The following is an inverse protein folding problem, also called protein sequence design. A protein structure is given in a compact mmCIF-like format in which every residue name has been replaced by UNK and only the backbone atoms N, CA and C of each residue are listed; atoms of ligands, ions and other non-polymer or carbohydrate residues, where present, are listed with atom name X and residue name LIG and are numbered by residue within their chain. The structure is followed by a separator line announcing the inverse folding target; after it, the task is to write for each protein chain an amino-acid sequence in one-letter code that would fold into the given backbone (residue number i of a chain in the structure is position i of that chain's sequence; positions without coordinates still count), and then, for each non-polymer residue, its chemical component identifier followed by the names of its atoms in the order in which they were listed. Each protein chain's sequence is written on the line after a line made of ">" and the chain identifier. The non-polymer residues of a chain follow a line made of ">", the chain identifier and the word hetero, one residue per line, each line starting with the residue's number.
data_IF_945100990900
#
_entry.id   IF_945100990900
#
_cell.length_a   1.000
_cell.length_b   1.000
_cell.length_c   1.000
_cell.angle_alpha   90.00
_cell.angle_beta   90.00
_cell.angle_gamma   90.00
#
_symmetry.space_group_name_H-M   'P 1'
#
loop_
_entity.id
_entity.type
_entity.pdbx_description
1 polymer ?
#
# COMPACT_ATOMS: atom_id res chain seq x y z
N UNK A 1 7.71 -4.91 -7.36
CA UNK A 1 7.84 -3.65 -6.98
C UNK A 1 7.53 -2.35 -8.25
N UNK A 2 6.12 -1.91 -7.67
CA UNK A 2 6.32 -0.73 -9.12
C UNK A 2 6.38 0.89 -8.30
N UNK A 3 7.49 1.36 -8.48
CA UNK A 3 8.15 3.15 -7.99
C UNK A 3 7.73 4.20 -9.85
N UNK A 4 6.87 4.58 -9.73
CA UNK A 4 6.37 5.86 -10.47
C UNK A 4 6.88 6.92 -10.82
N UNK A 5 7.93 7.20 -11.44
CA UNK A 5 8.72 8.73 -11.96
C UNK A 5 7.26 9.99 -11.82
N UNK A 6 8.18 10.92 -12.39
CA UNK A 6 6.81 11.87 -12.37
C UNK A 6 5.47 12.37 -13.03
N UNK A 7 6.12 11.01 -14.55
CA UNK A 7 4.93 10.60 -15.53
C UNK A 7 4.30 9.46 -14.93
N UNK A 8 4.39 8.69 -13.84
CA UNK A 8 4.09 7.83 -13.23
C UNK A 8 4.70 6.29 -14.10
N UNK A 9 5.48 6.89 -14.68
CA UNK A 9 6.55 5.40 -15.51
C UNK A 9 7.34 4.53 -14.81
N UNK A 10 7.83 3.12 -14.62
CA UNK A 10 8.35 2.83 -13.91
C UNK A 10 9.41 1.92 -14.42
N UNK A 11 10.56 2.77 -15.03
CA UNK A 11 11.36 2.46 -15.72
C UNK A 11 12.71 1.74 -14.77
N UNK A 12 12.94 2.76 -13.53
CA UNK A 12 13.65 2.71 -12.79
C UNK A 12 13.32 2.38 -10.84
N UNK A 13 13.96 2.09 -10.25
CA UNK A 13 13.18 2.12 -8.35
C UNK A 13 13.41 3.47 -8.17
N UNK A 14 12.94 4.35 -7.73
CA UNK A 14 12.74 5.71 -7.37
C UNK A 14 12.80 5.14 -5.95
N UNK A 15 14.49 6.21 -5.26
CA UNK A 15 13.93 5.87 -3.90
C UNK A 15 13.37 6.88 -2.94
N UNK A 16 13.17 8.24 -4.00
CA UNK A 16 12.04 8.81 -3.15
C UNK A 16 10.85 8.05 -3.02
N UNK A 17 10.10 7.53 -3.97
CA UNK A 17 8.88 6.80 -3.82
C UNK A 17 8.96 5.81 -2.78
N UNK A 18 9.54 4.77 -2.41
CA UNK A 18 10.00 3.81 -1.26
C UNK A 18 9.96 4.93 0.20
N UNK A 19 10.72 5.69 0.33
CA UNK A 19 11.12 6.83 1.07
C UNK A 19 9.66 7.92 1.64
N UNK A 20 9.03 7.83 0.24
CA UNK A 20 7.42 8.56 0.12
C UNK A 20 6.08 7.04 0.93
N UNK A 21 6.73 6.29 0.13
CA UNK A 21 5.58 5.51 1.31
C UNK A 21 6.11 4.80 2.33
N UNK A 22 7.02 4.75 3.05
CA UNK A 22 8.07 4.94 4.34
C UNK A 22 7.20 5.90 5.42
N UNK A 23 7.55 7.15 4.72
CA UNK A 23 6.39 7.95 5.31
C UNK A 23 5.46 7.63 5.52
N UNK A 24 4.63 7.51 4.41
CA UNK A 24 3.09 7.36 4.69
C UNK A 24 2.73 6.49 5.44
N UNK A 25 3.38 5.35 5.86
CA UNK A 25 3.13 4.52 6.49
C UNK A 25 3.19 4.85 8.09
N UNK A 26 4.69 5.73 8.47
CA UNK A 26 5.09 6.03 9.73
C UNK A 26 4.20 6.88 10.12
N UNK A 27 3.49 7.91 9.14
CA UNK A 27 2.44 9.17 9.72
C UNK A 27 1.14 8.40 9.77
N UNK A 28 0.91 6.81 9.55
CA UNK A 28 -0.86 6.52 10.17
C UNK A 28 0.13 5.92 11.61
N UNK A 29 0.83 5.23 11.66
CA UNK A 29 1.24 4.54 13.16
C UNK A 29 1.44 6.25 14.15
N UNK A 30 2.09 7.00 14.04
CA UNK A 30 2.10 7.76 14.64
C UNK A 30 0.96 8.71 14.78
N UNK A 31 -0.11 9.03 14.46
CA UNK A 31 -1.77 9.26 14.37
C UNK A 31 -2.46 8.25 15.13
N UNK A 32 -2.01 7.20 14.88
CA UNK A 32 -2.57 5.95 15.99
C UNK A 32 -1.96 5.77 16.92
N UNK A 33 -0.89 6.20 17.59
CA UNK A 33 -0.10 5.78 18.86
C UNK A 33 -0.44 7.57 19.62
N UNK A 34 -1.47 8.58 18.93
CA UNK A 34 -2.21 9.95 19.57
C UNK A 34 -0.90 11.12 18.90
N UNK A 35 0.20 11.11 18.41
CA UNK A 35 1.08 11.89 18.03
C UNK A 35 0.33 12.65 17.10
N UNK A 36 0.85 13.75 16.74
CA UNK A 36 0.75 14.54 14.98
C UNK A 36 1.83 14.53 14.18
N UNK A 37 1.09 14.42 13.08
CA UNK A 37 1.70 13.85 11.67
C UNK A 37 0.99 15.22 11.10
N UNK A 38 1.75 16.34 10.16
CA UNK A 38 1.71 17.22 9.63
C UNK A 38 1.41 16.93 8.01
N UNK A 39 0.88 17.17 7.45
CA UNK A 39 0.28 16.97 5.73
C UNK A 39 1.17 17.78 5.00
N UNK A 40 2.49 17.63 4.43
CA UNK A 40 3.52 18.30 4.16
C UNK A 40 2.71 19.25 3.03
N UNK A 41 2.07 18.78 2.40
CA UNK A 41 1.53 20.06 1.27
C UNK A 41 0.37 20.93 1.56
N UNK A 42 0.13 20.90 2.25
CA UNK A 42 -0.81 22.05 3.24
C UNK A 42 -0.01 22.91 3.88
N UNK A 43 -0.83 24.39 4.28
CA UNK A 43 -0.37 25.14 5.12
C UNK A 43 -0.40 23.98 6.64
N UNK A 44 0.45 24.94 7.55
CA UNK A 44 0.72 24.38 9.01
C UNK A 44 1.67 22.97 8.98
N UNK A 45 2.70 23.10 7.82
CA UNK A 45 3.42 21.78 7.88
C UNK A 45 4.74 22.58 8.79
N UNK A 46 5.39 21.42 9.54
CA UNK A 46 6.67 21.76 10.16
C UNK A 46 7.96 22.14 9.42
N UNK A 47 8.50 22.80 9.83
CA UNK A 47 9.32 23.98 8.88
C UNK A 47 10.32 24.52 10.22
N UNK A 48 11.56 24.76 9.83
CA UNK A 48 12.48 25.28 10.88
C UNK A 48 12.99 26.50 10.16
N UNK A 49 13.20 27.23 10.97
CA UNK A 49 13.50 28.35 10.22
C UNK A 49 15.15 28.61 10.07
N UNK A 50 15.97 27.90 11.01
CA UNK A 50 17.47 27.66 11.61
C UNK A 50 17.80 28.68 12.72
N UNK A 51 17.01 29.44 13.06
CA UNK A 51 16.99 30.21 14.29
C UNK A 51 17.23 29.96 15.72
N UNK A 52 16.32 28.82 15.51
CA UNK A 52 16.00 27.71 16.77
C UNK A 52 17.06 27.06 17.42
N UNK A 53 17.14 26.96 19.09
CA UNK A 53 17.79 26.64 19.39
C UNK A 53 17.88 25.04 19.70
N UNK A 54 19.24 24.40 19.61
CA UNK A 54 19.13 23.12 19.38
C UNK A 54 18.07 22.42 20.18
N UNK A 55 17.84 22.14 20.90
CA UNK A 55 16.99 21.82 22.12
C UNK A 55 15.20 21.80 21.88
N UNK A 56 15.10 23.06 21.41
CA UNK A 56 13.41 23.42 20.79
C UNK A 56 13.45 22.95 19.49
N UNK A 57 14.08 22.63 18.87
CA UNK A 57 13.73 22.27 17.38
C UNK A 57 12.99 20.62 17.11
N UNK A 58 13.34 19.56 18.43
CA UNK A 58 12.27 18.61 18.09
C UNK A 58 10.86 18.98 18.48
N UNK A 59 11.10 20.23 19.53
CA UNK A 59 9.81 20.64 19.54
C UNK A 59 8.61 20.97 18.66
N UNK A 60 9.50 21.78 17.45
CA UNK A 60 8.85 21.95 16.55
C UNK A 60 8.85 21.14 15.26
N UNK A 61 9.29 19.52 15.38
CA UNK A 61 8.91 18.82 14.71
C UNK A 61 7.95 17.74 15.02
N UNK A 62 7.10 17.08 13.84
CA UNK A 62 6.01 16.32 14.36
C UNK A 62 7.13 14.96 14.42
N UNK A 63 6.90 13.99 14.59
CA UNK A 63 7.70 12.75 14.92
C UNK A 63 7.77 12.10 13.66
N UNK A 64 7.42 12.28 12.97
CA UNK A 64 7.60 11.91 10.96
C UNK A 64 8.73 13.04 10.47
N UNK A 65 8.15 14.24 10.52
CA UNK A 65 9.47 15.09 10.44
C UNK A 65 10.52 14.55 10.84
N UNK A 66 10.84 14.77 12.10
CA UNK A 66 12.21 14.21 12.93
C UNK A 66 12.73 13.34 12.03
N UNK A 67 12.08 12.22 11.78
CA UNK A 67 12.91 11.00 10.69
C UNK A 67 13.20 11.29 9.36
N UNK A 68 12.15 11.83 8.68
CA UNK A 68 12.15 12.04 7.43
C UNK A 68 12.47 13.36 6.88
N UNK A 69 12.37 14.31 7.71
CA UNK A 69 13.05 15.42 7.40
C UNK A 69 11.75 16.14 6.84
N UNK A 70 12.44 17.65 6.92
CA UNK A 70 11.46 18.65 6.10
C UNK A 70 12.41 20.33 5.66
N UNK A 71 11.57 21.23 5.39
CA UNK A 71 12.65 22.50 5.59
C UNK A 71 13.28 23.06 6.44
N UNK A 72 14.50 22.92 6.82
CA UNK A 72 15.28 23.35 7.75
C UNK A 72 15.45 21.87 8.25
N UNK A 73 15.01 20.89 8.45
CA UNK A 73 15.62 19.65 8.67
C UNK A 73 15.80 18.97 8.35
N UNK A 74 17.44 18.14 7.86
CA UNK A 74 17.84 16.87 7.38
C UNK A 74 17.03 15.37 7.82
N UNK A 75 16.77 14.50 7.08
CA UNK A 75 16.80 13.30 7.14
C UNK A 75 17.35 12.88 8.09
N UNK A 76 17.03 11.75 9.41
CA UNK A 76 18.03 11.01 9.90
C UNK A 76 18.35 10.06 9.33
N UNK A 77 17.71 9.32 7.97
CA UNK A 77 18.82 8.18 6.93
C UNK A 77 18.77 9.29 5.94
N UNK A 78 20.07 8.43 5.15
CA UNK A 78 20.65 8.14 3.42
C UNK A 78 19.71 6.57 3.17
N UNK A 79 18.94 6.61 1.93
CA UNK A 79 18.73 5.69 1.77
C UNK A 79 19.16 5.09 0.27
N UNK A 80 20.15 4.21 -0.46
CA UNK A 80 20.36 3.92 -1.48
C UNK A 80 19.66 2.44 -1.53
N UNK A 81 19.29 1.95 -2.78
CA UNK A 81 17.96 1.09 -3.34
C UNK A 81 18.75 0.48 -4.19
N UNK A 82 19.30 -0.83 -4.17
CA UNK A 82 19.89 -1.71 -5.16
C UNK A 82 18.88 -2.27 -5.97
N UNK A 83 18.46 -1.98 -7.18
CA UNK A 83 17.12 -2.53 -8.10
C UNK A 83 17.87 -4.38 -8.01
N UNK A 84 17.21 -5.11 -7.85
CA UNK A 84 16.81 -6.70 -8.07
C UNK A 84 17.45 -6.84 -9.57
N UNK A 85 18.55 -7.64 -9.54
CA UNK A 85 19.68 -8.22 -10.65
C UNK A 85 18.86 -8.97 -11.65
N UNK A 86 17.15 -9.40 -11.63
CA UNK A 86 15.94 -9.68 -12.37
C UNK A 86 15.18 -8.62 -12.09
N UNK A 87 14.86 -8.18 -13.48
CA UNK A 87 13.16 -7.43 -13.96
C UNK A 87 12.61 -8.63 -14.38
N UNK A 88 11.34 -8.69 -14.65
CA UNK A 88 10.22 -9.60 -15.37
C UNK A 88 9.80 -9.01 -16.49
N UNK A 89 9.08 -9.44 -17.54
CA UNK A 89 7.83 -8.85 -18.07
C UNK A 89 6.35 -8.46 -16.90
N UNK A 90 6.59 -7.57 -17.46
CA UNK A 90 4.97 -7.50 -16.63
C UNK A 90 3.67 -7.79 -17.30
N UNK A 91 2.78 -8.81 -16.30
CA UNK A 91 1.77 -9.63 -17.23
C UNK A 91 0.61 -9.69 -15.83
N UNK A 92 -0.66 -10.28 -16.29
CA UNK A 92 -1.55 -10.08 -15.66
C UNK A 92 -2.75 -11.17 -15.62
N UNK A 93 -3.46 -11.25 -15.11
CA UNK A 93 -4.21 -12.86 -14.89
C UNK A 93 -6.14 -12.04 -15.10
N UNK A 94 -6.69 -12.57 -16.13
CA UNK A 94 -7.69 -11.49 -15.93
C UNK A 94 -8.82 -13.17 -16.76
N UNK A 95 -10.32 -12.84 -16.03
CA UNK A 95 -11.08 -13.82 -16.57
C UNK A 95 -11.60 -13.37 -17.87
N UNK A 96 -11.87 -12.10 -18.00
CA UNK A 96 -12.56 -11.23 -18.82
C UNK A 96 -11.39 -9.75 -20.03
N UNK A 97 -11.80 -11.06 -21.18
CA UNK A 97 -10.89 -9.85 -22.09
C UNK A 97 -10.87 -8.65 -22.14
N UNK A 98 -12.10 -8.16 -21.53
CA UNK A 98 -12.32 -6.59 -21.72
C UNK A 98 -11.31 -5.66 -20.75
N UNK A 99 -11.10 -6.31 -19.87
CA UNK A 99 -9.97 -5.59 -18.78
C UNK A 99 -8.65 -5.55 -19.11
N UNK A 100 -8.33 -6.50 -20.15
CA UNK A 100 -6.94 -6.04 -21.15
C UNK A 100 -6.69 -4.67 -21.52
N UNK A 101 -7.73 -3.79 -21.70
CA UNK A 101 -7.71 -2.41 -22.43
C UNK A 101 -7.53 -1.72 -20.98
N UNK A 102 -7.92 -1.71 -20.20
CA UNK A 102 -8.08 -1.09 -19.26
C UNK A 102 -6.83 -1.01 -18.66
N UNK A 103 -6.38 -2.38 -18.02
CA UNK A 103 -4.85 -2.86 -17.92
C UNK A 103 -3.39 -2.30 -18.30
N UNK A 104 -3.77 -2.49 -19.93
CA UNK A 104 -2.80 -2.12 -20.91
C UNK A 104 -2.85 -0.73 -20.68
N UNK A 105 -4.09 0.45 -20.43
CA UNK A 105 -3.50 2.09 -20.46
C UNK A 105 -3.16 2.48 -19.22
N UNK A 106 -3.26 1.82 -17.85
CA UNK A 106 -3.10 2.54 -16.60
C UNK A 106 -1.64 1.96 -16.35
N UNK A 107 -1.27 0.69 -16.90
CA UNK A 107 0.05 0.36 -17.43
C UNK A 107 1.08 0.80 -18.08
N UNK A 108 0.43 1.63 -19.36
CA UNK A 108 1.57 2.06 -20.13
C UNK A 108 1.93 1.63 -21.70
N UNK A 109 0.89 0.39 -21.48
CA UNK A 109 1.52 -0.58 -23.44
C UNK A 109 0.99 0.83 -24.15
N UNK A 110 1.64 0.36 -25.46
CA UNK A 110 1.97 0.58 -26.33
C UNK A 110 0.23 0.64 -27.19
N UNK A 111 -0.45 1.53 -27.58
CA UNK A 111 -1.09 1.91 -28.13
C UNK A 111 -1.19 1.24 -29.46
N UNK A 112 -2.30 0.27 -29.89
CA UNK A 112 -2.37 -0.24 -31.52
C UNK A 112 -3.99 -0.03 -31.63
N UNK A 113 -3.69 0.82 -33.23
CA UNK A 113 -5.31 0.30 -33.64
C UNK A 113 -5.63 -0.85 -34.39
N UNK A 114 -6.67 -1.44 -34.00
CA UNK A 114 -7.29 -2.94 -34.63
C UNK A 114 -8.64 -2.91 -34.81
N UNK A 115 -8.75 -3.41 -36.22
CA UNK A 115 -10.14 -2.92 -36.73
C UNK A 115 -10.78 -1.46 -36.05
N UNK A 116 -10.58 -0.51 -35.99
CA UNK A 116 -11.10 0.63 -35.65
C UNK A 116 -11.12 1.16 -33.86
N UNK A 117 -10.29 0.34 -33.27
CA UNK A 117 -10.17 -0.29 -32.01
C UNK A 117 -9.22 0.10 -31.44
N UNK A 118 -8.84 0.84 -30.29
CA UNK A 118 -7.75 0.98 -29.45
C UNK A 118 -7.18 -0.24 -28.98
N UNK A 119 -6.57 -0.62 -28.74
CA UNK A 119 -5.67 -1.86 -28.18
C UNK A 119 -4.44 -1.21 -27.01
N UNK A 120 -3.90 -2.07 -26.74
CA UNK A 120 -2.60 -1.56 -25.60
C UNK A 120 -1.81 -3.01 -25.39
N UNK A 121 -0.78 -3.15 -25.85
CA UNK A 121 0.33 -4.08 -25.96
C UNK A 121 1.21 -4.00 -24.69
N UNK A 122 1.18 -4.72 -23.64
CA UNK A 122 1.95 -4.61 -22.41
C UNK A 122 3.66 -5.55 -22.54
N UNK A 123 3.68 -6.10 -23.43
CA UNK A 123 4.42 -7.16 -23.46
C UNK A 123 5.93 -6.49 -23.94
N UNK A 124 6.43 -5.69 -23.87
CA UNK A 124 7.80 -5.12 -23.95
C UNK A 124 8.05 -4.30 -22.25
N UNK A 125 6.57 -4.15 -21.62
CA UNK A 125 7.05 -3.85 -20.80
C UNK A 125 7.57 -4.66 -19.17
N UNK A 126 8.44 -4.08 -18.16
CA UNK A 126 8.89 -4.72 -17.36
C UNK A 126 8.45 -3.89 -15.45
N UNK A 127 8.80 -4.56 -14.90
CA UNK A 127 8.85 -4.90 -13.53
C UNK A 127 9.46 -5.68 -12.29
N UNK A 128 10.00 -4.96 -11.62
CA UNK A 128 10.89 -5.74 -10.44
C UNK A 128 10.32 -6.32 -9.49
N UNK A 129 10.92 -7.71 -9.81
CA UNK A 129 10.80 -8.56 -9.17
C UNK A 129 11.80 -9.47 -8.47
N UNK A 130 12.16 -10.10 -6.99
CA UNK A 130 13.12 -10.68 -6.63
C UNK A 130 13.64 -10.38 -5.36
N UNK A 131 14.90 -10.09 -5.01
CA UNK A 131 15.71 -9.27 -3.47
C UNK A 131 16.09 -7.81 -4.18
N UNK A 132 15.35 -6.84 -3.38
CA UNK A 132 16.18 -5.98 -3.22
C UNK A 132 16.79 -5.64 -1.98
N UNK A 133 18.16 -4.62 -2.49
CA UNK A 133 18.99 -4.48 -1.54
C UNK A 133 19.08 -2.90 -0.75
N UNK A 134 18.56 -2.63 0.59
CA UNK A 134 18.40 -1.15 1.13
C UNK A 134 19.65 -1.28 1.85
N UNK A 135 20.29 -0.16 1.28
CA UNK A 135 21.25 0.33 2.10
C UNK A 135 21.37 1.93 2.49
N UNK A 136 20.65 1.65 4.27
CA UNK A 136 20.88 2.72 4.68
C UNK A 136 21.90 3.11 5.79
N UNK A 137 22.31 4.40 5.82
CA UNK A 137 23.29 5.25 6.18
C UNK A 137 22.24 6.14 7.09
N UNK A 138 22.49 6.34 8.62
CA UNK A 138 21.85 7.22 9.48
C UNK A 138 22.96 7.93 10.49
N UNK A 139 22.21 9.24 10.34
CA UNK A 139 22.92 10.26 11.29
C UNK A 139 23.29 10.33 12.61
N UNK A 140 24.81 10.38 13.17
CA UNK A 140 25.25 10.15 13.95
C UNK A 140 24.66 10.11 15.27
N UNK A 141 24.06 11.18 15.39
CA UNK A 141 23.85 12.39 17.07
C UNK A 141 22.09 11.42 17.49
N UNK A 142 21.13 10.73 16.55
CA UNK A 142 20.70 9.77 16.67
C UNK A 142 20.17 8.42 15.43
N UNK A 143 21.47 7.82 15.77
CA UNK A 143 21.71 6.83 14.74
C UNK A 143 20.90 6.00 15.27
N UNK A 144 20.84 5.68 16.91
CA UNK A 144 20.00 4.02 17.13
C UNK A 144 18.42 4.47 17.15
N UNK A 145 18.36 5.58 17.46
CA UNK A 145 16.58 5.35 17.27
C UNK A 145 16.18 5.39 15.63
N UNK A 146 16.91 6.50 14.90
CA UNK A 146 16.81 6.27 13.63
C UNK A 146 16.88 5.04 12.60
N UNK A 147 17.59 4.39 13.21
CA UNK A 147 17.92 2.31 12.65
C UNK A 147 16.83 1.92 12.86
N UNK A 148 16.53 1.70 14.66
CA UNK A 148 14.92 1.07 15.46
C UNK A 148 13.98 1.59 14.66
N UNK A 149 13.80 2.99 14.18
CA UNK A 149 12.27 3.01 13.62
C UNK A 149 12.79 2.64 11.98
N UNK A 150 13.49 2.68 11.44
CA UNK A 150 13.79 2.33 10.34
C UNK A 150 13.76 1.02 10.08
N UNK A 151 14.00 -0.10 10.45
CA UNK A 151 14.62 -1.55 10.20
C UNK A 151 13.00 -1.86 11.04
N UNK A 152 11.99 -1.30 12.10
CA UNK A 152 10.88 -1.63 12.36
C UNK A 152 9.55 -1.18 11.85
N UNK A 153 9.60 0.13 11.11
CA UNK A 153 8.99 0.07 9.62
C UNK A 153 8.83 -0.49 8.47
N UNK A 154 10.00 -0.86 8.07
CA UNK A 154 10.27 -2.33 6.67
C UNK A 154 9.57 -3.42 7.97
N UNK A 155 9.79 -3.73 8.80
CA UNK A 155 9.00 -4.83 9.67
C UNK A 155 7.83 -4.79 9.45
N UNK A 156 7.27 -3.51 9.75
CA UNK A 156 5.99 -3.78 9.77
C UNK A 156 5.10 -3.47 8.77
N UNK A 157 5.70 -2.74 7.53
CA UNK A 157 5.27 -2.85 5.88
C UNK A 157 4.94 -4.44 5.26
N UNK A 158 6.27 -4.94 5.61
CA UNK A 158 5.78 -6.25 5.03
C UNK A 158 5.17 -7.09 5.87
N UNK A 159 4.87 -7.25 7.16
CA UNK A 159 3.85 -8.25 7.86
C UNK A 159 2.71 -7.40 7.57
N UNK A 160 1.74 -6.41 7.45
CA UNK A 160 0.37 -6.01 7.56
C UNK A 160 0.61 -4.84 5.82
N UNK A 161 1.55 -4.60 5.24
CA UNK A 161 0.91 -3.64 4.03
C UNK A 161 1.83 -3.68 3.26
N UNK A 162 2.14 -2.61 2.79
CA UNK A 162 3.20 -2.94 1.02
C UNK A 162 3.89 -1.15 0.96
N UNK A 163 5.02 -1.36 0.22
CA UNK A 163 5.75 -0.54 0.06
C UNK A 163 5.95 -0.05 -2.22
N UNK A 164 6.46 1.14 -1.91
CA UNK A 164 6.27 1.72 -3.10
C UNK A 164 4.68 2.11 -3.86
N UNK A 165 4.35 2.29 -4.88
CA UNK A 165 3.19 2.29 -5.24
C UNK A 165 1.94 1.47 -6.02
N UNK A 166 1.02 1.55 -6.58
CA UNK A 166 0.02 0.51 -7.15
C UNK A 166 -0.32 -0.71 -5.87
N UNK A 167 -0.52 -0.47 -4.55
CA UNK A 167 -0.53 -0.92 -3.98
C UNK A 167 -1.85 -1.70 -4.10
N UNK A 168 -2.73 -0.84 -4.24
CA UNK A 168 -4.62 -1.12 -4.95
C UNK A 168 -4.06 -2.53 -6.00
N UNK A 169 -3.30 -2.56 -7.16
CA UNK A 169 -3.38 -3.03 -7.59
C UNK A 169 -2.24 -4.43 -7.76
N UNK A 170 -1.84 -5.15 -6.25
CA UNK A 170 -1.42 -5.78 -5.80
C UNK A 170 0.43 -5.79 -5.97
N UNK A 171 0.96 -4.70 -6.81
CA UNK A 171 2.03 -4.01 -5.83
C UNK A 171 2.52 -3.96 -4.95
N UNK A 172 3.70 -4.01 -4.47
CA UNK A 172 4.57 -3.56 -3.13
C UNK A 172 4.28 -4.67 -1.96
N UNK A 173 4.44 -6.17 -2.22
CA UNK A 173 3.90 -6.69 -1.14
C UNK A 173 6.04 -7.20 -1.10
N UNK A 174 6.04 -7.71 -0.10
CA UNK A 174 7.38 -8.24 -0.13
C UNK A 174 7.96 -8.87 1.22
N UNK A 175 8.77 -9.05 1.39
CA UNK A 175 9.23 -10.08 3.01
C UNK A 175 10.67 -9.23 2.78
N UNK A 176 10.64 -9.28 5.15
CA UNK A 176 11.83 -8.71 4.92
C UNK A 176 12.00 -9.66 6.46
N UNK A 177 13.87 -9.93 6.93
CA UNK A 177 13.68 -10.43 8.10
C UNK A 177 13.28 -9.57 8.96
N UNK A 178 12.64 -10.46 10.52
CA UNK A 178 12.19 -9.62 11.58
C UNK A 178 13.06 -8.99 12.08
N UNK A 179 12.97 -7.65 12.08
CA UNK A 179 14.09 -6.53 13.47
C UNK A 179 13.82 -7.36 14.35
N UNK A 180 14.80 -7.46 15.09
CA UNK A 180 14.99 -7.79 16.64
C UNK A 180 14.74 -6.35 17.50
N UNK A 181 14.78 -5.21 17.35
CA UNK A 181 14.02 -4.06 17.26
C UNK A 181 12.25 -3.63 17.18
N UNK A 182 11.62 -4.66 16.68
CA UNK A 182 10.68 -4.75 16.57
C UNK A 182 9.22 -4.53 17.46
N UNK A 183 8.87 -3.58 17.67
CA UNK A 183 7.92 -3.45 18.75
C UNK A 183 8.83 -1.87 19.37
N UNK A 184 9.78 -2.68 19.97
CA UNK A 184 10.70 -1.94 20.71
C UNK A 184 10.48 -0.33 20.53
N UNK A 185 10.91 -0.31 18.88
CA UNK A 185 11.17 1.04 18.16
C UNK A 185 9.82 1.84 18.27
N UNK A 186 8.50 1.35 18.00
CA UNK A 186 7.33 1.69 18.61
C UNK A 186 6.68 2.32 19.92
N UNK A 187 7.31 1.21 20.88
CA UNK A 187 6.95 1.73 22.01
C UNK A 187 7.73 3.10 22.77
N UNK A 188 8.91 3.30 22.34
CA UNK A 188 9.93 4.40 22.43
C UNK A 188 9.59 5.31 22.06
N UNK A 189 8.79 5.45 20.53
CA UNK A 189 8.06 6.63 19.64
C UNK A 189 7.03 7.19 20.36
N UNK A 190 6.23 6.21 20.83
CA UNK A 190 5.33 6.27 21.90
C UNK A 190 5.61 6.93 23.09
N UNK A 191 6.29 6.62 23.69
CA UNK A 191 6.71 7.19 25.28
C UNK A 191 7.03 8.72 24.90
N UNK A 192 8.21 8.71 23.73
CA UNK A 192 8.00 10.28 23.11
C UNK A 192 7.14 11.00 22.95
N UNK A 193 5.89 10.54 22.01
CA UNK A 193 4.73 11.43 21.77
C UNK A 193 4.01 11.43 23.36
N UNK A 194 3.89 10.64 24.28
CA UNK A 194 3.40 10.92 25.41
C UNK A 194 4.10 11.96 26.58
N UNK A 195 5.37 11.85 26.27
CA UNK A 195 6.33 13.26 27.19
C UNK A 195 6.20 14.85 26.62
N UNK A 196 5.40 14.22 25.47
CA UNK A 196 4.88 15.65 24.61
C UNK A 196 6.68 16.42 24.10
N UNK A 197 7.47 15.33 23.50
CA UNK A 197 9.07 15.80 23.09
C UNK A 197 8.71 16.65 21.58
N UNK A 198 7.44 16.10 21.04
CA UNK A 198 7.30 16.92 19.31
C UNK A 198 6.30 17.91 19.10
N UNK A 199 6.21 18.80 18.22
CA UNK A 199 4.66 19.10 17.99
C UNK A 199 3.49 18.58 17.78
N UNK A 200 2.56 19.35 18.73
CA UNK A 200 1.80 18.73 19.17
C UNK A 200 0.77 20.22 17.88
N UNK A 201 -0.60 19.47 17.33
CA UNK A 201 -1.84 20.10 16.95
C UNK A 201 -2.95 18.95 16.35
N UNK A 202 -3.53 19.33 15.77
CA UNK A 202 -4.96 18.96 15.26
C UNK A 202 -4.76 17.76 13.63
N UNK A 203 -4.53 16.93 13.99
CA UNK A 203 -4.36 15.64 12.48
C UNK A 203 -5.68 15.87 11.78
N UNK A 204 -5.63 15.86 10.59
CA UNK A 204 -6.54 15.89 9.60
C UNK A 204 -7.59 14.92 9.47
N UNK A 205 -9.07 15.28 9.74
CA UNK A 205 -9.98 14.08 10.10
C UNK A 205 -9.45 12.15 8.98
N UNK A 206 -9.17 12.86 7.40
CA UNK A 206 -9.20 11.90 6.53
C UNK A 206 -8.14 10.98 6.45
N UNK A 207 -7.19 11.53 7.27
CA UNK A 207 -6.05 11.44 7.09
C UNK A 207 -5.58 9.82 7.83
N UNK A 208 -4.53 8.78 6.93
CA UNK A 208 -4.59 7.17 6.98
C UNK A 208 -4.43 7.31 8.73
N UNK A 209 -4.89 6.77 9.75
CA UNK A 209 -4.44 6.21 11.50
C UNK A 209 -4.74 4.72 11.48
N UNK A 210 -4.18 4.50 12.10
CA UNK A 210 -3.81 2.91 12.85
C UNK A 210 -5.27 2.53 13.34
N UNK A 211 -5.64 3.61 13.99
CA UNK A 211 -7.06 3.14 14.63
C UNK A 211 -8.05 2.62 13.58
N UNK A 212 -8.22 3.49 12.31
CA UNK A 212 -9.21 2.69 11.52
C UNK A 212 -8.34 1.60 10.36
N UNK A 213 -7.32 0.79 10.92
CA UNK A 213 -6.31 -0.22 9.66
C UNK A 213 -6.84 -1.30 10.46
N UNK A 214 -6.98 -2.03 9.39
CA UNK A 214 -7.40 -3.50 9.16
C UNK A 214 -6.31 -4.34 8.21
N UNK A 215 -6.41 -5.24 8.16
CA UNK A 215 -4.87 -6.42 7.60
C UNK A 215 -5.27 -7.68 7.69
N UNK A 216 -5.96 -8.78 6.58
CA UNK A 216 -6.40 -9.66 6.77
C UNK A 216 -5.56 -10.49 5.79
N UNK A 217 -5.40 -11.73 5.87
CA UNK A 217 -4.91 -12.74 4.95
C UNK A 217 -5.73 -14.01 4.48
N UNK A 218 -5.98 -14.61 3.89
CA UNK A 218 -6.53 -15.65 3.07
C UNK A 218 -5.59 -16.36 2.35
N UNK A 219 -5.66 -18.03 3.32
CA UNK A 219 -5.57 -18.89 2.21
C UNK A 219 -6.06 -19.58 1.37
N UNK A 220 -5.49 -19.76 -0.25
CA UNK A 220 -6.78 -20.00 -1.21
C UNK A 220 -5.75 -20.73 -1.81
N UNK A 221 -6.87 -22.07 -1.94
CA UNK A 221 -6.20 -23.37 -2.54
C UNK A 221 -5.90 -22.64 -4.08
N UNK A 222 -5.11 -23.78 -4.92
CA UNK A 222 -4.82 -23.58 -6.31
C UNK A 222 -5.75 -23.59 -7.43
N UNK A 223 -6.83 -24.58 -6.85
CA UNK A 223 -8.14 -25.30 -7.52
C UNK A 223 -9.00 -23.72 -7.52
N UNK A 224 -9.15 -22.96 -6.29
CA UNK A 224 -9.56 -21.77 -6.43
C UNK A 224 -9.23 -20.59 -7.80
N UNK A 225 -8.37 -20.63 -7.89
CA UNK A 225 -7.53 -19.67 -8.77
C UNK A 225 -7.31 -20.01 -10.26
N UNK A 226 -8.18 -21.60 -10.45
CA UNK A 226 -8.12 -22.48 -11.86
C UNK A 226 -8.07 -21.37 -12.77
N UNK A 227 -9.14 -20.72 -12.60
CA UNK A 227 -9.61 -19.47 -14.11
C UNK A 227 -8.81 -18.67 -14.29
N UNK A 228 -7.51 -18.05 -13.62
CA UNK A 228 -6.24 -17.41 -13.36
C UNK A 228 -5.23 -17.79 -13.88
N UNK A 229 -5.23 -19.34 -13.98
CA UNK A 229 -4.07 -20.08 -14.15
C UNK A 229 -3.96 -20.93 -16.09
N UNK A 230 -5.23 -20.80 -16.59
CA UNK A 230 -5.27 -20.92 -17.83
C UNK A 230 -4.94 -19.89 -18.79
N UNK A 231 -4.44 -20.90 -20.15
CA UNK A 231 -4.01 -19.88 -20.98
C UNK A 231 -4.47 -18.83 -21.84
N UNK A 232 -6.21 -18.80 -21.54
CA UNK A 232 -7.10 -17.57 -22.17
C UNK A 232 -7.18 -16.75 -21.17
N UNK A 233 -6.32 -16.30 -19.82
CA UNK A 233 -6.67 -15.35 -19.04
C UNK A 233 -5.45 -14.50 -19.16
N UNK A 234 -4.38 -15.05 -19.72
CA UNK A 234 -3.08 -14.19 -19.85
C UNK A 234 -2.74 -13.12 -20.44
N UNK A 235 -2.09 -12.01 -19.77
CA UNK A 235 -2.50 -10.60 -20.35
C UNK A 235 -0.45 -10.59 -20.77
N UNK A 236 0.20 -10.13 -21.95
CA UNK A 236 1.67 -9.74 -22.00
C UNK A 236 2.36 -10.67 -22.08
N UNK A 237 3.86 -10.88 -21.93
CA UNK A 237 4.45 -11.39 -22.79
C UNK A 237 4.39 -12.95 -22.07
N UNK A 238 4.77 -13.82 -23.12
CA UNK A 238 4.44 -15.03 -23.51
C UNK A 238 5.22 -16.05 -22.05
N UNK A 239 6.78 -15.12 -22.10
CA UNK A 239 7.57 -16.03 -21.20
C UNK A 239 6.83 -15.97 -19.77
N UNK A 240 6.10 -15.11 -19.51
CA UNK A 240 5.30 -15.06 -18.24
C UNK A 240 3.62 -16.27 -18.24
N UNK A 241 3.49 -16.84 -19.41
CA UNK A 241 2.37 -17.79 -19.31
C UNK A 241 2.44 -19.10 -18.27
N UNK A 242 3.52 -19.50 -17.86
CA UNK A 242 3.74 -20.30 -17.08
C UNK A 242 4.38 -19.93 -15.43
N UNK A 243 4.17 -18.69 -15.06
CA UNK A 243 4.75 -17.75 -13.90
C UNK A 243 3.48 -18.30 -12.87
N UNK A 244 4.52 -18.80 -11.66
CA UNK A 244 3.33 -19.41 -10.41
C UNK A 244 3.67 -19.06 -9.22
N UNK A 245 4.91 -17.90 -9.04
CA UNK A 245 4.67 -17.30 -7.99
C UNK A 245 3.97 -16.98 -7.02
N UNK A 246 3.47 -15.93 -8.00
CA UNK A 246 2.33 -15.02 -7.97
C UNK A 246 1.83 -15.18 -9.16
N UNK A 247 0.07 -14.38 -8.56
CA UNK A 247 -0.86 -14.36 -9.72
C UNK A 247 -1.31 -13.08 -9.90
N UNK A 248 -0.82 -12.03 -10.62
CA UNK A 248 -1.63 -11.33 -10.63
C UNK A 248 -2.84 -10.90 -11.40
N UNK A 249 -3.95 -11.46 -10.59
CA UNK A 249 -4.98 -11.41 -10.98
C UNK A 249 -6.09 -10.08 -10.12
N UNK A 250 -5.42 -9.17 -9.46
CA UNK A 250 -6.03 -8.25 -8.28
C UNK A 250 -7.04 -7.66 -8.98
N UNK A 251 -7.24 -7.00 -9.88
CA UNK A 251 -8.09 -6.14 -10.90
C UNK A 251 -9.33 -6.51 -11.09
N UNK A 252 -8.80 -8.13 -11.28
CA UNK A 252 -10.86 -8.92 -11.11
C UNK A 252 -11.30 -9.15 -9.82
N UNK A 253 -9.92 -9.19 -9.23
CA UNK A 253 -10.57 -9.52 -7.46
C UNK A 253 -11.39 -8.50 -6.80
N UNK A 254 -10.88 -7.21 -7.28
CA UNK A 254 -10.79 -5.76 -6.92
C UNK A 254 -12.24 -5.17 -7.19
N UNK A 255 -12.69 -5.68 -8.82
CA UNK A 255 -13.35 -4.75 -9.61
C UNK A 255 -14.24 -5.65 -10.29
N UNK A 256 -13.93 -6.26 -11.16
CA UNK A 256 -14.94 -7.01 -12.32
C UNK A 256 -14.53 -8.60 -12.80
N UNK A 257 -14.72 -9.43 -12.22
CA UNK A 257 -14.17 -11.19 -12.53
C UNK A 257 -15.41 -11.78 -13.42
N UNK A 258 -14.78 -13.36 -13.31
CA UNK A 258 -16.23 -14.09 -14.04
C UNK A 258 -16.62 -14.68 -12.29
N UNK A 259 -17.74 -15.13 -12.70
CA UNK A 259 -18.50 -15.60 -11.93
C UNK A 259 -18.91 -14.82 -10.22
N UNK A 260 -18.18 -15.22 -9.10
CA UNK A 260 -18.44 -14.23 -8.03
C UNK A 260 -17.34 -13.82 -7.77
N UNK A 261 -16.83 -13.60 -8.29
CA UNK A 261 -15.48 -12.44 -8.28
C UNK A 261 -15.80 -11.19 -8.93
N UNK A 262 -14.90 -10.34 -8.21
CA UNK A 262 -14.82 -8.61 -8.00
C UNK A 262 -15.51 -7.73 -7.39
N UNK A 263 -15.11 -7.36 -6.35
CA UNK A 263 -15.57 -6.63 -4.72
C UNK A 263 -16.15 -5.93 -5.16
N UNK A 264 -15.71 -4.45 -6.04
CA UNK A 264 -16.69 -3.71 -6.41
C UNK A 264 -18.02 -4.34 -7.24
N UNK A 265 -18.06 -5.24 -7.80
CA UNK A 265 -19.09 -5.45 -8.38
C UNK A 265 -20.26 -6.09 -7.24
N UNK A 266 -19.18 -7.01 -6.70
CA UNK A 266 -20.01 -7.56 -5.77
C UNK A 266 -20.84 -6.80 -4.51
N UNK A 267 -20.41 -5.93 -4.26
CA UNK A 267 -20.96 -4.56 -3.23
C UNK A 267 -21.74 -3.56 -4.00
N UNK A 268 -21.72 -3.68 -5.49
CA UNK A 268 -23.00 -3.00 -6.41
C UNK A 268 -23.96 -3.83 -6.38
N UNK A 269 -23.61 -4.71 -6.78
CA UNK A 269 -25.12 -5.89 -7.18
C UNK A 269 -25.56 -6.87 -6.32
N UNK A 270 -24.66 -6.92 -5.24
CA UNK A 270 -25.27 -8.06 -4.38
C UNK A 270 -25.70 -7.39 -3.09
N UNK A 271 -24.33 -6.33 -2.56
CA UNK A 271 -24.75 -5.10 -1.47
C UNK A 271 -25.83 -3.89 -1.69
N UNK A 272 -25.99 -3.71 -2.65
CA UNK A 272 -26.46 -2.33 -2.92
C UNK A 272 -25.96 -1.59 -2.68
N UNK A 273 -24.76 -1.40 -2.89
CA UNK A 273 -23.84 -0.04 -2.35
C UNK A 273 -24.15 1.12 -3.64
N UNK A 274 -24.06 2.36 -2.87
CA UNK A 274 -24.49 3.18 -3.78
C UNK A 274 -22.64 3.67 -3.96
N UNK A 275 -23.23 4.13 -5.57
CA UNK A 275 -21.95 4.65 -6.49
C UNK A 275 -20.83 5.51 -5.62
N UNK A 276 -21.17 6.50 -4.59
CA UNK A 276 -21.03 7.47 -3.29
C UNK A 276 -19.96 6.52 -2.78
N UNK A 277 -21.01 5.73 -1.77
CA UNK A 277 -20.15 4.28 -0.86
C UNK A 277 -18.86 4.34 -1.53
N UNK A 278 -19.19 3.04 -2.80
CA UNK A 278 -17.63 2.62 -3.89
C UNK A 278 -16.81 3.39 -3.75
N UNK A 279 -17.22 4.99 -4.01
CA UNK A 279 -16.18 6.05 -4.72
C UNK A 279 -15.43 6.55 -3.65
N UNK A 280 -15.60 6.48 -2.07
CA UNK A 280 -15.42 6.83 -1.04
C UNK A 280 -14.58 5.54 -0.58
N UNK A 281 -14.72 4.75 -0.65
CA UNK A 281 -14.18 3.05 -0.11
C UNK A 281 -12.84 3.00 -1.51
N UNK A 282 -13.41 3.07 -3.13
CA UNK A 282 -12.36 1.90 -3.90
C UNK A 282 -11.56 3.34 -5.02
N UNK A 283 -11.94 4.55 -4.64
CA UNK A 283 -11.48 5.29 -5.27
C UNK A 283 -12.43 5.80 -6.42
N UNK A 284 -12.29 6.83 -6.92
CA UNK A 284 -13.62 7.64 -7.81
C UNK A 284 -12.61 7.16 -9.00
N UNK A 285 -13.85 5.92 -9.90
CA UNK A 285 -13.30 5.75 -10.97
C UNK A 285 -13.93 5.58 -12.55
N UNK A 286 -15.38 6.28 -12.03
CA UNK A 286 -15.79 7.41 -13.16
C UNK A 286 -16.20 8.70 -12.92
N UNK A 287 -16.75 9.52 -14.18
CA UNK A 287 -17.68 10.42 -14.26
C UNK A 287 -17.98 10.23 -15.69
N UNK A 288 -19.59 9.76 -16.16
CA UNK A 288 -19.50 9.65 -17.39
C UNK A 288 -19.33 10.73 -18.29
N UNK A 289 -17.90 10.43 -18.84
CA UNK A 289 -17.43 10.87 -20.22
C UNK A 289 -16.96 12.22 -19.67
N UNK A 290 -16.29 12.58 -18.44
CA UNK A 290 -16.02 13.60 -18.22
C UNK A 290 -14.31 13.58 -17.58
N UNK A 291 -12.97 13.74 -17.79
CA UNK A 291 -12.17 13.96 -16.88
C UNK A 291 -12.11 14.17 -15.39
N UNK A 292 -11.82 13.52 -14.80
CA UNK A 292 -11.55 13.84 -13.22
C UNK A 292 -10.82 14.85 -12.89
N UNK A 293 -11.27 15.15 -12.38
CA UNK A 293 -10.17 16.57 -12.29
C UNK A 293 -9.14 16.56 -10.87
N UNK A 294 -8.05 16.63 -11.04
CA UNK A 294 -7.32 16.14 -9.64
C UNK A 294 -7.76 16.41 -8.45
N UNK A 295 -8.42 17.70 -8.23
CA UNK A 295 -9.06 17.35 -7.10
C UNK A 295 -10.01 16.64 -6.63
N UNK A 296 -10.65 15.87 -7.37
CA UNK A 296 -11.52 14.92 -7.27
C UNK A 296 -11.27 13.45 -7.22
N UNK A 297 -9.74 13.29 -7.35
CA UNK A 297 -9.31 12.07 -7.20
C UNK A 297 -9.03 11.94 -5.67
N UNK A 298 -9.73 10.58 -5.36
CA UNK A 298 -9.81 10.02 -4.34
C UNK A 298 -9.17 8.78 -4.81
N UNK A 299 -7.54 8.57 -3.27
CA UNK A 299 -7.14 7.43 -3.72
C UNK A 299 -8.21 6.13 -2.96
N UNK A 300 -7.76 4.85 -3.30
CA UNK A 300 -8.94 4.14 -2.65
C UNK A 300 -8.13 3.94 -1.20
N UNK A 301 -8.84 3.07 -0.35
CA UNK A 301 -8.81 2.80 1.29
C UNK A 301 -8.54 1.53 1.33
N UNK A 302 -8.55 0.57 0.12
CA UNK A 302 -8.20 -0.79 0.33
C UNK A 302 -7.58 -0.86 -0.85
N UNK A 303 -6.29 -2.17 -0.34
CA UNK A 303 -5.21 -2.48 -1.08
C UNK A 303 -5.42 -4.11 -1.05
N UNK A 304 -5.17 -5.12 -2.17
CA UNK A 304 -5.27 -5.80 -2.06
C UNK A 304 -3.97 -6.37 -2.81
N UNK A 305 -3.24 -7.58 -2.22
CA UNK A 305 -1.78 -8.17 -2.83
C UNK A 305 -2.09 -8.82 -3.90
N UNK A 306 -1.11 -9.53 -5.10
CA UNK A 306 -1.51 -10.71 -5.69
C UNK A 306 -1.46 -11.97 -4.80
N UNK A 307 -2.15 -12.80 -5.00
CA UNK A 307 -1.63 -14.46 -4.74
C UNK A 307 -0.66 -14.80 -4.52
N UNK A 308 0.22 -14.89 -3.50
CA UNK A 308 1.70 -15.03 -3.47
C UNK A 308 1.84 -16.75 -2.87
N UNK A 309 2.47 -17.38 -4.08
CA UNK A 309 2.50 -18.72 -4.12
C UNK A 309 3.12 -19.19 -2.55
N UNK A 310 2.44 -20.03 -1.68
CA UNK A 310 2.92 -20.98 -0.22
C UNK A 310 2.80 -22.44 -0.70
N UNK A 311 3.47 -23.37 0.53
CA UNK A 311 3.45 -24.53 0.60
C UNK A 311 1.97 -25.76 -0.13
N UNK A 312 1.06 -24.45 0.62
CA UNK A 312 -0.69 -25.53 0.27
C UNK A 312 -1.05 -24.75 -0.48
N UNK A 313 -0.55 -23.64 -1.55
CA UNK A 313 -1.68 -23.08 -1.96
C UNK A 313 -1.25 -21.88 -2.27
N UNK A 314 -2.30 -20.41 -2.22
CA UNK A 314 -1.48 -18.63 -2.39
C UNK A 314 -2.33 -18.46 -1.29
N UNK A 315 -1.52 -17.10 -0.33
CA UNK A 315 -1.89 -16.27 0.71
C UNK A 315 -2.09 -15.04 -0.42
N UNK A 316 -3.41 -14.37 -0.02
CA UNK A 316 -3.62 -13.24 -0.60
C UNK A 316 -4.00 -12.49 0.68
N UNK A 317 -2.92 -11.10 0.50
CA UNK A 317 -3.50 -10.09 1.77
C UNK A 317 -4.39 -8.87 1.17
N UNK A 318 -5.30 -8.28 2.21
CA UNK A 318 -5.83 -7.26 2.30
C UNK A 318 -5.56 -6.24 2.96
N UNK A 319 -5.40 -5.07 2.81
CA UNK A 319 -5.62 -4.31 4.16
C UNK A 319 -6.35 -3.16 3.50
N UNK A 320 -6.24 -1.94 4.59
CA UNK A 320 -7.16 -1.04 4.45
C UNK A 320 -7.60 0.02 5.71
N UNK A 321 -8.02 1.35 5.16
CA UNK A 321 -8.16 2.21 6.47
C UNK A 321 -9.26 2.26 6.63
N UNK A 322 -10.27 1.47 7.12
CA UNK A 322 -11.55 1.75 7.08
C UNK A 322 -11.97 3.63 7.45
N UNK A 323 -12.80 4.20 6.46
CA UNK A 323 -13.69 5.08 6.90
C UNK A 323 -14.54 5.24 7.47
N UNK A 324 -14.09 5.81 8.90
CA UNK A 324 -14.64 5.54 10.21
C UNK A 324 -16.66 6.37 10.00
N UNK A 325 -16.79 7.11 9.05
CA UNK A 325 -17.80 7.46 8.49
C UNK A 325 -18.80 6.66 7.85
N UNK A 326 -18.29 5.40 7.36
CA UNK A 326 -18.95 4.31 6.57
C UNK A 326 -18.97 3.53 6.76
N UNK A 327 -17.72 2.65 7.71
CA UNK A 327 -17.98 1.64 7.90
C UNK A 327 -16.66 1.06 9.26
N UNK A 328 -17.02 0.71 10.61
CA UNK A 328 -15.87 0.85 11.64
C UNK A 328 -14.95 -0.56 10.99
N UNK A 329 -13.60 -0.29 11.09
CA UNK A 329 -12.70 -1.74 10.97
C UNK A 329 -13.13 -3.05 11.09
N UNK A 330 -14.26 -3.26 12.22
CA UNK A 330 -14.70 -4.62 12.44
C UNK A 330 -15.83 -4.97 10.99
N UNK A 331 -16.96 -4.22 10.90
CA UNK A 331 -18.29 -4.04 9.64
C UNK A 331 -16.86 -4.09 8.55
N UNK A 332 -16.01 -3.82 8.45
CA UNK A 332 -14.99 -3.96 7.31
C UNK A 332 -14.58 -5.41 6.66
N UNK A 333 -14.14 -5.92 7.84
CA UNK A 333 -13.44 -7.45 7.94
C UNK A 333 -14.65 -8.09 8.07
N UNK A 334 -15.53 -8.26 8.67
CA UNK A 334 -16.64 -8.84 7.91
C UNK A 334 -17.44 -8.57 6.68
N UNK A 335 -17.19 -7.40 6.49
CA UNK A 335 -17.81 -7.40 4.46
C UNK A 335 -16.80 -7.87 3.41
N UNK A 336 -15.41 -7.87 3.86
CA UNK A 336 -14.34 -8.82 3.30
C UNK A 336 -14.57 -9.90 2.98
N UNK A 337 -14.95 -10.91 4.86
CA UNK A 337 -15.06 -12.13 4.79
C UNK A 337 -15.80 -12.68 4.29
N UNK A 338 -17.56 -11.81 4.09
CA UNK A 338 -18.38 -12.13 3.43
C UNK A 338 -17.97 -11.97 1.89
N UNK A 339 -17.49 -11.32 1.51
CA UNK A 339 -17.25 -11.49 -0.17
C UNK A 339 -16.33 -12.54 -0.59
N UNK A 340 -15.22 -12.88 0.22
CA UNK A 340 -13.98 -14.15 0.04
C UNK A 340 -14.80 -15.24 0.60
N UNK A 341 -15.75 -15.77 1.62
CA UNK A 341 -16.44 -16.37 1.88
C UNK A 341 -17.77 -17.02 0.12
N UNK A 342 -17.98 -16.07 -0.68
CA UNK A 342 -19.11 -15.70 -1.62
C UNK A 342 -18.09 -16.31 -3.03
N UNK A 343 -16.45 -15.59 -2.85
CA UNK A 343 -15.94 -15.81 -4.21
C UNK A 343 -14.86 -17.01 -4.06
N UNK A 344 -14.66 -17.80 -2.42
CA UNK A 344 -13.73 -18.70 -2.70
C UNK A 344 -14.15 -19.67 -1.13
N UNK A 345 -14.85 -19.24 -0.52
CA UNK A 345 -15.17 -20.18 0.31
C UNK A 345 -14.11 -20.09 1.38
N UNK A 346 -13.81 -18.66 1.84
CA UNK A 346 -12.35 -18.84 2.78
C UNK A 346 -12.80 -17.96 3.53
N UNK A 347 -12.64 -17.78 4.87
CA UNK A 347 -12.21 -16.66 6.11
C UNK A 347 -11.00 -16.20 6.06
N UNK A 348 -10.74 -14.97 6.70
CA UNK A 348 -9.37 -14.19 6.96
C UNK A 348 -8.68 -14.54 8.17
N UNK A 349 -7.58 -14.29 8.54
CA UNK A 349 -6.68 -13.65 9.62
C UNK A 349 -6.97 -12.51 10.10
N UNK A 350 -7.79 -11.76 10.68
CA UNK A 350 -7.68 -10.42 10.62
C UNK A 350 -6.79 -10.08 11.54
N UNK A 351 -6.22 -8.90 11.20
CA UNK A 351 -5.37 -7.90 12.84
C UNK A 351 -6.04 -6.29 12.32
N UNK A 352 -6.07 -6.24 13.49
CA UNK A 352 -6.87 -4.64 13.80
C UNK A 352 -5.60 -3.72 14.11
N UNK A 353 -5.24 -2.54 13.43
CA UNK A 353 -4.74 -1.94 14.23
C UNK A 353 -5.01 -1.01 15.21
N UNK A 354 -5.76 -1.24 16.09
CA UNK A 354 -6.13 -1.10 17.37
C UNK A 354 -5.36 -2.24 18.43
N UNK A 355 -5.48 -3.52 18.07
CA UNK A 355 -4.57 -4.72 18.51
C UNK A 355 -3.14 -4.26 18.60
N UNK A 356 -2.56 -3.55 17.48
CA UNK A 356 -1.07 -3.13 17.20
C UNK A 356 -1.01 -2.05 18.04
N UNK A 357 -1.77 -1.16 17.93
CA UNK A 357 -1.32 0.30 18.64
C UNK A 357 -1.41 -0.71 20.17
N UNK A 358 -2.29 -1.36 20.89
CA UNK A 358 -2.30 -1.65 22.26
C UNK A 358 -1.13 -2.72 22.54
N UNK A 359 -0.92 -3.27 21.84
CA UNK A 359 0.91 -4.13 22.23
C UNK A 359 1.99 -3.43 21.70
N UNK A 360 1.61 -2.57 21.20
CA UNK A 360 2.98 -1.12 21.32
C UNK A 360 2.96 -0.43 22.71
N UNK A 361 2.18 0.15 23.32
CA UNK A 361 1.38 0.39 24.04
C UNK A 361 2.30 -0.34 25.57
N UNK A 362 2.05 -1.42 25.38
CA UNK A 362 2.24 -2.81 26.52
C UNK A 362 3.50 -3.14 26.28
N UNK A 363 4.08 -2.78 25.32
CA UNK A 363 5.94 -3.46 25.09
C UNK A 363 5.33 -4.76 24.52
N UNK A 364 4.71 -5.09 24.07
CA UNK A 364 4.77 -6.48 23.45
C UNK A 364 4.06 -7.10 21.91
N UNK A 365 4.88 -5.96 21.39
CA UNK A 365 4.34 -6.23 19.62
C UNK A 365 5.29 -7.09 19.18
#
# INVERSE_FOLDING_TARGET
>A
MWTGDAGGKCTEIKETGIIGSMRWWYEAIVRGLGGYACDPTKPHKCELSGKEKKTERVQKLCPVCYLFGTTGWKRQFNLQVKPPRQVVPLHFRTGIPMNYKWLGRIFGGAEKEVDGRKEYDISNLKVFFGNLEFHAVFREVESNFARMQFSSLLNFMSKYGGIGAKLQHGFGQFGCEPSSDFGIAFSNLYRMIEEEQFKTDINPNEAPNLKNFVCTTYNLKQNDLKGFLGDGSHYGSQEMKKEGRYIPCVFDLRYKGKANIGFRQWLEERKSWSHDNLNRLLGVSEKKGQEIKDGERAASKVMMGMPYKQDNGYSLKVFAFSPSDLLSPAEFVDLFDDYMQEAFGVNGSPVYGTDILKKIKEGTL
#
